data_IF_435850793085
#
_entry.id   IF_435850793085
#
_cell.length_a   1.000
_cell.length_b   1.000
_cell.length_c   1.000
_cell.angle_alpha   90.00
_cell.angle_beta   90.00
_cell.angle_gamma   90.00
#
_symmetry.space_group_name_H-M   'P 1'
#
loop_
_entity.id
_entity.type
_entity.pdbx_description
1 polymer ?
#
# COMPACT_ATOMS: atom_id res chain seq x y z
N UNK A 1 7.56 -27.08 5.37
CA UNK A 1 6.16 -27.86 5.40
C UNK A 1 5.04 -27.27 6.47
N UNK A 2 5.33 -26.34 7.57
CA UNK A 2 4.32 -25.94 8.13
C UNK A 2 3.24 -24.74 8.02
N UNK A 3 4.16 -23.84 7.29
CA UNK A 3 3.33 -22.57 6.27
C UNK A 3 2.51 -22.40 5.44
N UNK A 4 2.12 -23.17 4.61
CA UNK A 4 1.05 -23.80 3.34
C UNK A 4 -0.71 -24.26 4.43
N UNK A 5 -0.91 -24.19 5.37
CA UNK A 5 -2.38 -24.97 5.54
C UNK A 5 -3.01 -23.96 6.47
N UNK A 6 -2.37 -22.39 6.84
CA UNK A 6 -3.40 -22.04 7.88
C UNK A 6 -3.55 -20.34 7.42
N UNK A 7 -3.51 -19.48 6.63
CA UNK A 7 -3.29 -18.32 6.28
C UNK A 7 -3.73 -18.32 4.87
N UNK A 8 -5.29 -18.11 4.65
CA UNK A 8 -6.21 -17.36 3.74
C UNK A 8 -7.05 -17.75 3.81
N UNK A 9 -8.06 -17.23 3.92
CA UNK A 9 -9.67 -17.58 3.53
C UNK A 9 -9.58 -17.68 2.00
N UNK A 10 -8.81 -17.54 1.45
CA UNK A 10 -8.61 -16.87 -0.48
C UNK A 10 -8.29 -18.84 -0.49
N UNK A 11 -8.26 -19.23 0.21
CA UNK A 11 -7.47 -21.50 0.09
C UNK A 11 -9.15 -21.65 -0.36
N UNK A 12 -10.35 -21.59 0.54
CA UNK A 12 -11.52 -21.97 0.33
C UNK A 12 -12.27 -21.80 -1.06
N UNK A 13 -11.77 -20.43 -1.45
CA UNK A 13 -12.60 -19.93 -2.69
C UNK A 13 -11.78 -20.39 -3.58
N UNK A 14 -10.86 -20.35 -3.96
CA UNK A 14 -9.73 -21.15 -5.19
C UNK A 14 -9.83 -22.95 -5.35
N UNK A 15 -9.94 -22.79 -4.64
CA UNK A 15 -10.58 -24.61 -4.05
C UNK A 15 -11.80 -24.55 -4.37
N UNK A 16 -13.38 -24.19 -4.28
CA UNK A 16 -14.45 -24.08 -5.05
C UNK A 16 -14.42 -23.46 -6.50
N UNK A 17 -13.51 -22.54 -6.49
CA UNK A 17 -13.41 -22.49 -8.42
C UNK A 17 -13.01 -23.69 -9.19
N UNK A 18 -11.94 -24.40 -8.63
CA UNK A 18 -11.39 -25.43 -9.26
C UNK A 18 -12.01 -26.28 -9.13
N UNK A 19 -12.48 -26.65 -8.17
CA UNK A 19 -14.21 -27.76 -8.31
C UNK A 19 -15.02 -27.56 -8.97
N UNK A 20 -15.62 -26.57 -9.70
CA UNK A 20 -16.47 -25.96 -10.75
C UNK A 20 -15.81 -26.28 -12.22
N UNK A 21 -14.44 -26.13 -12.13
CA UNK A 21 -13.80 -25.93 -13.45
C UNK A 21 -13.75 -24.60 -14.42
N UNK A 22 -13.86 -23.87 -13.11
CA UNK A 22 -13.85 -22.43 -14.06
C UNK A 22 -12.45 -21.80 -14.00
N UNK A 23 -11.85 -21.17 -15.21
CA UNK A 23 -10.59 -20.31 -15.39
C UNK A 23 -10.57 -19.77 -14.61
N UNK A 24 -9.17 -18.85 -14.14
CA UNK A 24 -9.49 -18.06 -13.26
C UNK A 24 -8.10 -17.50 -13.31
N UNK A 25 -7.94 -16.12 -13.53
CA UNK A 25 -6.32 -15.39 -13.17
C UNK A 25 -6.78 -14.79 -11.81
N UNK A 26 -4.70 -15.24 -11.37
CA UNK A 26 -4.08 -14.45 -10.62
C UNK A 26 -3.51 -12.66 -10.78
N UNK A 27 -3.76 -11.90 -10.62
CA UNK A 27 -3.61 -10.73 -10.92
C UNK A 27 -2.45 -10.08 -9.68
N UNK A 28 -1.16 -10.92 -9.69
CA UNK A 28 -0.01 -10.48 -9.51
C UNK A 28 1.25 -10.95 -10.24
N UNK A 29 2.33 -10.27 -10.20
CA UNK A 29 3.23 -10.56 -10.66
C UNK A 29 4.05 -12.23 -10.88
N UNK A 30 4.75 -13.29 -11.21
CA UNK A 30 5.00 -14.05 -11.02
C UNK A 30 6.46 -14.23 -10.51
N UNK A 31 6.99 -12.73 -10.63
CA UNK A 31 8.33 -12.82 -9.63
C UNK A 31 7.87 -12.61 -8.18
N UNK A 32 6.85 -11.98 -7.82
CA UNK A 32 6.46 -11.99 -6.55
C UNK A 32 6.11 -13.23 -5.81
N UNK A 33 5.39 -13.87 -6.82
CA UNK A 33 4.22 -15.29 -6.34
C UNK A 33 4.22 -15.79 -7.40
N UNK A 34 5.55 -17.12 -7.71
CA UNK A 34 5.26 -18.37 -8.48
C UNK A 34 3.90 -18.56 -8.85
N UNK A 35 3.48 -19.54 -9.86
CA UNK A 35 2.52 -20.39 -9.89
C UNK A 35 2.73 -21.29 -9.11
N UNK A 36 1.83 -21.79 -8.56
CA UNK A 36 1.99 -22.99 -7.54
C UNK A 36 1.65 -24.21 -8.81
N UNK A 37 3.25 -25.02 -8.50
CA UNK A 37 3.09 -26.37 -9.39
C UNK A 37 2.06 -27.47 -9.09
N UNK A 38 1.13 -27.44 -8.07
CA UNK A 38 -0.10 -28.24 -7.53
C UNK A 38 -1.37 -27.34 -8.14
N UNK A 39 -1.11 -26.43 -8.90
CA UNK A 39 -2.20 -25.80 -9.62
C UNK A 39 -2.39 -26.16 -11.21
N UNK A 40 -3.77 -26.54 -11.41
CA UNK A 40 -4.20 -26.92 -12.65
C UNK A 40 -4.05 -26.03 -13.78
N UNK A 41 -4.20 -26.19 -14.76
CA UNK A 41 -4.05 -25.32 -16.66
C UNK A 41 -4.94 -24.40 -16.56
N UNK A 42 -6.20 -24.35 -15.40
CA UNK A 42 -7.53 -23.31 -15.27
C UNK A 42 -6.73 -21.91 -14.28
N UNK A 43 -5.78 -22.28 -14.04
CA UNK A 43 -5.34 -21.19 -12.80
C UNK A 43 -4.09 -20.52 -13.72
N UNK A 44 -4.21 -19.29 -13.86
CA UNK A 44 -3.00 -18.47 -14.64
C UNK A 44 -2.41 -17.39 -13.47
N UNK A 45 -1.32 -16.98 -13.46
CA UNK A 45 -0.91 -16.03 -12.82
C UNK A 45 -0.27 -14.85 -14.13
N UNK A 46 -1.07 -13.73 -13.93
CA UNK A 46 -1.17 -12.90 -15.45
C UNK A 46 -0.35 -11.47 -15.43
N UNK A 47 0.01 -11.39 -13.81
CA UNK A 47 0.33 -10.26 -13.72
C UNK A 47 0.00 -9.16 -12.65
N UNK A 48 0.30 -7.94 -12.86
CA UNK A 48 -0.45 -6.88 -11.46
C UNK A 48 -1.21 -6.55 -13.05
N UNK A 49 -2.98 -5.93 -12.39
CA UNK A 49 -3.87 -4.91 -13.80
C UNK A 49 -3.88 -3.94 -12.27
N UNK A 50 -2.94 -2.60 -13.59
CA UNK A 50 -3.25 -0.93 -12.42
C UNK A 50 -3.83 -0.45 -13.56
N UNK A 51 -4.84 0.62 -13.07
CA UNK A 51 -5.26 1.78 -13.63
C UNK A 51 -4.32 2.36 -14.43
N UNK A 52 -4.62 2.90 -16.04
CA UNK A 52 -4.07 3.53 -16.69
C UNK A 52 -3.33 4.95 -16.09
N UNK A 53 -2.04 4.87 -16.00
CA UNK A 53 -1.59 6.18 -15.51
C UNK A 53 -2.13 7.33 -15.36
N UNK A 54 -2.82 8.06 -14.89
CA UNK A 54 -3.08 9.39 -14.95
C UNK A 54 -2.54 10.22 -15.20
N UNK A 55 -2.59 10.35 -16.84
CA UNK A 55 -1.33 11.10 -17.33
C UNK A 55 -2.17 12.31 -17.56
N UNK A 56 -3.63 12.66 -16.62
CA UNK A 56 -4.12 14.37 -16.67
C UNK A 56 -4.26 14.71 -15.31
N UNK A 57 -3.71 13.95 -14.44
CA UNK A 57 -4.20 14.00 -12.96
C UNK A 57 -3.14 15.55 -12.75
N UNK A 58 -4.04 16.60 -12.00
CA UNK A 58 -2.81 18.24 -11.89
C UNK A 58 -3.07 18.19 -10.59
N UNK A 59 -2.02 17.89 -9.62
CA UNK A 59 -2.08 17.92 -8.32
C UNK A 59 -2.51 19.60 -8.01
N UNK A 60 -2.88 19.61 -6.68
CA UNK A 60 -3.04 20.72 -5.55
C UNK A 60 -1.69 21.63 -5.37
N UNK A 61 -1.87 22.71 -5.88
CA UNK A 61 -0.25 24.03 -5.67
C UNK A 61 0.42 23.61 -4.04
N UNK A 62 -0.93 23.16 -3.39
CA UNK A 62 -0.25 23.40 -1.76
C UNK A 62 0.60 22.06 -1.85
N UNK A 63 0.14 20.90 -2.25
CA UNK A 63 0.70 19.28 -2.61
C UNK A 63 2.45 19.12 -3.09
N UNK A 64 2.17 19.92 -4.59
CA UNK A 64 3.19 20.26 -5.12
C UNK A 64 4.25 21.46 -4.18
N UNK A 65 3.72 22.39 -4.04
CA UNK A 65 4.81 23.08 -2.82
C UNK A 65 5.09 22.43 -1.59
N UNK A 66 4.25 21.66 -1.09
CA UNK A 66 4.83 20.26 -0.18
C UNK A 66 6.18 19.66 -1.09
N UNK A 67 5.82 19.28 -1.47
CA UNK A 67 6.81 18.05 -2.14
C UNK A 67 8.28 18.55 -2.62
N UNK A 68 8.01 20.17 -2.85
CA UNK A 68 9.25 20.78 -3.47
C UNK A 68 10.45 20.70 -1.80
N UNK A 69 10.79 19.96 -1.79
CA UNK A 69 11.78 19.97 -0.66
C UNK A 69 12.85 19.01 -0.90
N UNK A 70 14.26 19.15 0.09
CA UNK A 70 15.07 18.23 -0.42
C UNK A 70 14.95 17.63 1.11
N UNK A 71 14.09 17.82 2.04
CA UNK A 71 13.68 16.50 3.01
C UNK A 71 13.37 15.03 2.32
N UNK A 72 13.69 14.01 2.60
CA UNK A 72 12.92 12.85 2.13
C UNK A 72 11.01 12.82 2.40
N UNK A 73 10.76 12.81 1.53
CA UNK A 73 8.75 12.27 1.70
C UNK A 73 8.29 10.77 1.82
N UNK A 74 8.01 10.71 2.92
CA UNK A 74 7.36 9.53 2.96
C UNK A 74 5.69 9.62 2.97
N UNK A 75 4.90 8.60 1.72
CA UNK A 75 4.13 8.64 1.78
C UNK A 75 3.32 7.55 2.71
N UNK A 76 1.89 7.94 3.27
CA UNK A 76 1.73 6.96 4.29
C UNK A 76 0.14 7.20 3.90
N UNK A 77 -0.81 5.64 3.77
CA UNK A 77 -1.92 5.25 3.74
C UNK A 77 -2.61 3.68 4.00
N UNK A 78 -3.42 4.03 4.43
CA UNK A 78 -4.29 2.82 5.49
C UNK A 78 -5.29 2.51 4.44
N UNK A 79 -5.91 3.18 3.42
CA UNK A 79 -6.69 2.57 2.44
C UNK A 79 -7.72 2.96 2.95
N UNK A 80 -9.15 2.35 2.98
CA UNK A 80 -10.35 2.53 3.37
C UNK A 80 -10.56 1.69 4.80
N UNK A 81 -9.09 1.29 5.51
CA UNK A 81 -9.04 0.51 7.15
C UNK A 81 -9.28 1.95 7.88
N UNK A 82 -10.17 1.85 8.97
CA UNK A 82 -10.55 2.44 9.92
C UNK A 82 -9.45 2.12 11.42
N UNK A 83 -8.62 3.68 11.04
CA UNK A 83 -7.78 3.36 12.06
C UNK A 83 -8.44 3.83 13.39
N UNK A 84 -8.26 3.03 14.89
CA UNK A 84 -8.52 3.42 16.19
C UNK A 84 -8.15 4.34 16.72
N UNK A 85 -7.35 4.96 16.32
CA UNK A 85 -7.15 5.91 17.23
C UNK A 85 -6.30 6.95 16.44
N UNK A 86 -7.20 7.61 15.73
CA UNK A 86 -6.35 8.37 14.65
C UNK A 86 -5.85 9.68 15.38
N UNK A 87 -6.08 10.52 16.14
CA UNK A 87 -5.39 11.42 16.67
C UNK A 87 -3.88 10.90 17.25
N UNK A 88 -3.91 9.75 17.97
CA UNK A 88 -2.55 9.46 18.38
C UNK A 88 -1.22 8.62 17.26
N UNK A 89 -2.35 8.40 16.42
CA UNK A 89 -1.53 8.08 15.43
C UNK A 89 -0.78 8.84 14.47
N UNK A 90 -1.78 10.04 13.99
CA UNK A 90 -0.82 10.99 13.32
C UNK A 90 0.00 11.58 14.41
N UNK A 91 -0.20 11.42 15.27
CA UNK A 91 0.87 12.18 16.67
C UNK A 91 2.46 11.51 16.33
N UNK A 92 1.77 9.79 16.22
CA UNK A 92 3.08 9.37 16.17
C UNK A 92 3.50 9.59 15.02
N UNK A 93 3.35 9.44 13.76
CA UNK A 93 3.48 10.18 12.39
C UNK A 93 4.42 11.46 12.51
N UNK A 94 4.15 12.49 13.02
CA UNK A 94 4.36 13.66 12.97
C UNK A 94 5.68 13.70 14.37
N UNK A 95 5.69 12.89 15.31
CA UNK A 95 6.56 12.83 16.24
C UNK A 95 7.74 11.38 15.15
N UNK A 96 7.65 10.37 14.38
CA UNK A 96 8.43 9.91 14.06
C UNK A 96 8.96 10.72 12.85
N UNK A 97 8.40 11.39 11.99
CA UNK A 97 9.30 11.98 10.76
C UNK A 97 9.58 13.01 10.87
N UNK A 98 9.65 14.05 12.04
CA UNK A 98 10.46 15.13 12.58
C UNK A 98 11.78 14.31 13.11
N UNK A 99 11.53 13.21 13.78
CA UNK A 99 12.80 12.86 14.29
C UNK A 99 13.87 12.14 13.39
N UNK A 100 13.08 11.69 11.67
CA UNK A 100 13.72 11.45 11.03
C UNK A 100 14.38 12.61 10.18
N UNK A 101 14.36 13.87 9.82
CA UNK A 101 14.27 15.19 9.22
C UNK A 101 12.86 14.90 8.31
N UNK A 102 12.71 14.08 7.93
CA UNK A 102 11.51 13.72 6.94
C UNK A 102 9.85 14.45 6.89
N UNK A 103 9.40 14.23 5.98
CA UNK A 103 8.28 15.14 5.56
C UNK A 103 7.25 13.51 5.57
N UNK A 104 5.87 13.71 5.91
CA UNK A 104 4.70 12.68 5.34
C UNK A 104 3.72 13.73 4.95
N UNK A 105 3.25 12.61 3.36
CA UNK A 105 2.07 12.68 2.64
C UNK A 105 1.13 11.92 3.22
N UNK A 106 -0.20 11.80 4.16
CA UNK A 106 -1.10 11.40 4.52
C UNK A 106 -2.11 11.10 3.71
N UNK A 107 -2.76 9.75 3.29
CA UNK A 107 -3.55 9.84 2.39
C UNK A 107 -4.85 9.29 2.65
N UNK A 108 -6.03 9.47 2.50
CA UNK A 108 -7.38 8.78 3.05
C UNK A 108 -8.22 10.08 3.69
N UNK A 109 -9.14 9.21 4.13
CA UNK A 109 -10.58 10.49 4.69
C UNK A 109 -9.90 10.08 6.32
N UNK A 110 -9.75 11.08 7.23
CA UNK A 110 -9.29 11.24 8.25
C UNK A 110 -10.46 11.72 9.23
N UNK A 111 -10.72 12.03 10.80
CA UNK A 111 -11.45 13.03 10.81
C UNK A 111 -11.13 14.23 11.27
N UNK A 112 -11.70 15.11 10.53
CA UNK A 112 -11.44 16.66 11.20
C UNK A 112 -10.30 17.44 11.88
N UNK A 113 -11.27 16.86 13.48
CA UNK A 113 -10.37 17.14 14.59
C UNK A 113 -9.33 16.56 14.89
N UNK A 114 -8.77 15.54 14.03
CA UNK A 114 -7.37 15.29 14.01
C UNK A 114 -6.88 16.01 12.99
N UNK A 115 -7.55 15.84 11.85
CA UNK A 115 -6.32 17.15 10.28
C UNK A 115 -6.05 18.57 11.27
N UNK A 116 -7.10 18.78 12.02
CA UNK A 116 -7.04 20.17 12.13
C UNK A 116 -6.34 20.50 13.69
N UNK A 117 -6.22 19.73 14.29
CA UNK A 117 -4.85 19.84 15.57
C UNK A 117 -3.72 19.65 15.25
N UNK A 118 -3.23 19.25 14.30
CA UNK A 118 -1.96 18.49 13.59
C UNK A 118 -1.74 19.78 12.19
N UNK A 119 -2.59 21.09 11.72
CA UNK A 119 -2.37 21.66 11.15
C UNK A 119 -1.35 22.60 11.01
N UNK A 120 -0.54 22.63 12.15
CA UNK A 120 0.29 23.05 12.57
C UNK A 120 2.03 22.48 12.46
N UNK A 121 1.71 21.20 12.16
CA UNK A 121 3.33 21.25 11.71
C UNK A 121 3.34 21.40 10.22
N UNK A 122 4.94 21.69 9.68
CA UNK A 122 4.62 22.14 8.48
C UNK A 122 5.60 20.60 7.84
N UNK A 123 5.81 19.87 8.56
CA UNK A 123 6.31 18.11 7.81
C UNK A 123 4.83 16.90 7.37
N UNK A 124 3.62 17.35 7.78
CA UNK A 124 2.81 16.88 7.49
C UNK A 124 1.46 17.22 6.23
N UNK A 125 1.15 16.61 5.29
CA UNK A 125 0.25 16.85 4.27
C UNK A 125 -0.67 16.03 4.61
N UNK A 126 -2.05 16.31 4.31
CA UNK A 126 -2.97 15.36 4.64
C UNK A 126 -3.80 15.44 2.96
N UNK A 127 -4.13 14.43 2.01
CA UNK A 127 -4.80 14.72 0.89
C UNK A 127 -5.74 13.63 1.14
N UNK A 128 -6.68 13.70 0.81
CA UNK A 128 -8.06 12.77 0.69
C UNK A 128 -7.65 11.47 -0.46
N UNK A 129 -7.58 12.27 -1.52
CA UNK A 129 -7.49 11.77 -3.19
C UNK A 129 -6.42 12.07 -3.82
N UNK A 130 -5.65 11.23 -4.50
CA UNK A 130 -4.50 11.67 -5.20
C UNK A 130 -4.26 9.92 -5.52
N UNK A 131 -4.04 9.91 -7.06
CA UNK A 131 -3.32 8.51 -7.59
C UNK A 131 -2.01 8.56 -7.16
N UNK A 132 -2.34 6.99 -6.41
CA UNK A 132 -0.79 6.13 -6.04
C UNK A 132 0.11 6.36 -6.96
N UNK A 133 0.28 5.89 -8.39
CA UNK A 133 0.98 5.80 -9.22
C UNK A 133 1.67 7.82 -9.72
N UNK A 134 1.15 8.45 -9.66
CA UNK A 134 1.48 9.80 -9.32
C UNK A 134 2.57 10.10 -8.13
N UNK A 135 1.84 10.11 -6.93
CA UNK A 135 2.50 10.43 -5.69
C UNK A 135 3.67 9.41 -5.13
N UNK A 136 3.43 8.18 -6.16
CA UNK A 136 4.20 7.69 -5.50
C UNK A 136 5.88 7.32 -6.06
N UNK A 137 5.82 8.33 -7.67
CA UNK A 137 7.08 9.00 -8.33
C UNK A 137 7.68 10.10 -7.35
N UNK A 138 6.94 10.83 -6.61
CA UNK A 138 7.61 11.53 -5.51
C UNK A 138 7.87 11.77 -4.10
N UNK A 139 8.02 10.74 -3.79
CA UNK A 139 8.46 9.95 -2.20
C UNK A 139 9.45 8.97 -2.14
N UNK A 140 10.20 8.91 -1.10
CA UNK A 140 11.54 8.39 -1.14
C UNK A 140 10.93 6.86 0.10
N UNK A 141 9.96 6.60 0.63
CA UNK A 141 9.08 5.56 1.32
C UNK A 141 7.48 5.41 1.09
N UNK A 142 6.94 4.16 1.13
CA UNK A 142 5.51 3.99 1.28
C UNK A 142 5.42 3.03 2.78
N UNK A 143 4.21 4.05 3.14
CA UNK A 143 3.92 2.92 4.55
C UNK A 143 2.30 2.96 4.24
N UNK A 144 1.92 1.50 4.67
CA UNK A 144 0.67 1.23 4.43
C UNK A 144 0.21 -0.19 4.72
N UNK A 145 -1.39 -0.18 4.56
CA UNK A 145 -1.41 -1.79 5.40
C UNK A 145 -1.12 -2.90 4.76
N UNK A 146 -0.87 -3.14 3.57
CA UNK A 146 -0.06 -4.38 3.26
C UNK A 146 -1.28 -4.80 1.88
N UNK A 147 -2.13 -4.23 1.21
CA UNK A 147 -3.67 -4.60 1.15
C UNK A 147 -2.79 -4.64 -0.72
N UNK A 148 -3.40 -5.85 -1.70
CA UNK A 148 -2.38 -6.26 -2.38
C UNK A 148 -2.34 -4.84 -3.56
N UNK A 149 -3.07 -4.40 -3.79
CA UNK A 149 -3.27 -2.93 -4.95
C UNK A 149 -2.12 -1.95 -4.38
N UNK A 150 -1.72 -1.22 -2.90
CA UNK A 150 -0.97 -0.85 -2.50
C UNK A 150 0.36 -1.59 -2.43
N UNK A 151 0.51 -2.71 -2.74
CA UNK A 151 2.06 -3.25 -2.36
C UNK A 151 2.34 -3.59 -3.85
N UNK A 152 1.04 -3.58 -5.02
CA UNK A 152 1.32 -3.68 -6.31
C UNK A 152 1.68 -2.25 -7.01
N UNK A 153 1.50 -1.24 -6.04
CA UNK A 153 1.77 0.26 -6.89
C UNK A 153 3.21 0.18 -6.38
N UNK A 154 3.59 -0.01 -4.66
CA UNK A 154 4.78 0.55 -4.12
C UNK A 154 5.94 -0.87 -4.86
N UNK A 155 5.52 -1.88 -5.49
CA UNK A 155 6.59 -2.53 -6.38
C UNK A 155 6.09 -1.85 -7.74
N UNK A 156 5.84 -1.47 -8.38
CA UNK A 156 5.62 -1.04 -9.85
C UNK A 156 6.65 0.86 -9.80
N UNK A 157 6.30 1.13 -8.50
CA UNK A 157 6.80 2.23 -8.23
C UNK A 157 8.61 2.57 -8.18
N UNK A 158 9.09 1.29 -7.24
CA UNK A 158 10.31 0.81 -6.87
C UNK A 158 10.80 1.64 -5.77
N UNK A 159 9.41 1.87 -4.94
CA UNK A 159 9.71 2.38 -4.05
C UNK A 159 9.72 1.84 -2.62
N UNK A 160 10.79 1.70 -1.74
CA UNK A 160 10.44 0.99 -0.36
C UNK A 160 9.51 0.91 0.99
N UNK A 161 8.81 -0.31 0.85
CA UNK A 161 7.49 0.06 1.68
C UNK A 161 7.76 -0.51 3.23
N UNK A 162 6.90 0.65 4.48
CA UNK A 162 6.94 -0.11 5.63
C UNK A 162 5.02 -0.54 5.33
N UNK A 163 5.09 -1.87 5.94
CA UNK A 163 3.87 -3.23 5.60
C UNK A 163 3.37 -2.80 7.28
N UNK A 164 2.07 -2.07 7.66
CA UNK A 164 1.57 -2.52 8.66
C UNK A 164 0.36 -3.07 8.47
N UNK A 165 0.53 -4.49 8.61
CA UNK A 165 -1.09 -5.08 8.68
C UNK A 165 -2.32 -5.02 9.77
N UNK A 166 -3.48 -4.96 9.30
CA UNK A 166 -4.39 -4.79 9.92
C UNK A 166 -4.91 -6.36 10.31
N UNK A 167 -5.42 -7.19 8.98
CA UNK A 167 -6.39 -8.39 8.58
C UNK A 167 -6.06 -8.49 7.21
N UNK A 168 -6.99 -9.71 7.03
CA UNK A 168 -6.85 -10.68 6.05
C UNK A 168 -5.72 -10.96 5.16
N UNK A 169 -5.16 -10.66 3.70
CA UNK A 169 -3.91 -11.12 3.26
C UNK A 169 -3.24 -10.17 3.30
N UNK A 170 -3.32 -8.79 3.76
CA UNK A 170 -2.28 -7.84 4.74
C UNK A 170 -1.02 -8.46 4.94
N UNK A 171 -1.07 -9.38 5.62
CA UNK A 171 -0.29 -9.97 6.56
C UNK A 171 0.76 -11.13 5.38
N UNK A 172 0.31 -11.85 4.27
CA UNK A 172 0.92 -12.62 3.47
C UNK A 172 1.57 -11.86 2.47
N UNK A 173 1.31 -10.31 1.96
CA UNK A 173 2.03 -9.55 1.77
C UNK A 173 2.84 -8.25 2.32
N UNK A 174 3.02 -8.16 3.33
CA UNK A 174 4.19 -7.92 4.78
C UNK A 174 5.00 -8.96 4.19
N UNK A 175 5.12 -10.37 4.62
CA UNK A 175 6.11 -11.10 4.41
C UNK A 175 6.38 -11.44 3.26
N UNK A 176 5.94 -11.15 1.72
CA UNK A 176 6.12 -11.27 0.83
C UNK A 176 7.15 -9.95 0.77
N UNK A 177 6.74 -8.74 0.89
CA UNK A 177 7.91 -7.30 0.78
C UNK A 177 9.08 -7.53 1.49
N UNK A 178 9.33 -8.44 2.79
CA UNK A 178 10.24 -8.38 3.48
C UNK A 178 11.30 -9.66 2.84
N UNK A 179 10.76 -10.45 2.48
CA UNK A 179 11.35 -11.71 1.51
C UNK A 179 12.14 -11.11 0.51
N UNK A 180 11.53 -10.42 -0.28
CA UNK A 180 11.75 -9.85 -1.62
C UNK A 180 12.83 -8.33 -1.09
N UNK A 181 12.77 -8.12 0.38
CA UNK A 181 14.03 -6.66 0.49
C UNK A 181 13.10 -5.50 -0.34
N UNK A 182 12.10 -5.38 -0.60
CA UNK A 182 11.74 -4.38 -0.82
C UNK A 182 11.27 -3.57 -0.04
N UNK A 183 11.35 -3.82 1.53
CA UNK A 183 11.49 -2.92 2.90
C UNK A 183 11.11 -3.86 3.98
#
# INVERSE_FOLDING_TARGET
HRFRRNSLAFGSFLNRLRAVGVPHACLWSSQVLPKSTEWNELVEVVGYTFPEDDVDYVPPRSLESFLDTDQPVLAIGFGSMVVPHPNKTISIITEAVGRLGAKAVICGVWPKAATEMLSTSDDVYFIQDVPHAWLLRHVQGFVHHGGAGHTAAGIKAGVPMLVLPFFLDQNFWAAKVCQMKLG
#
